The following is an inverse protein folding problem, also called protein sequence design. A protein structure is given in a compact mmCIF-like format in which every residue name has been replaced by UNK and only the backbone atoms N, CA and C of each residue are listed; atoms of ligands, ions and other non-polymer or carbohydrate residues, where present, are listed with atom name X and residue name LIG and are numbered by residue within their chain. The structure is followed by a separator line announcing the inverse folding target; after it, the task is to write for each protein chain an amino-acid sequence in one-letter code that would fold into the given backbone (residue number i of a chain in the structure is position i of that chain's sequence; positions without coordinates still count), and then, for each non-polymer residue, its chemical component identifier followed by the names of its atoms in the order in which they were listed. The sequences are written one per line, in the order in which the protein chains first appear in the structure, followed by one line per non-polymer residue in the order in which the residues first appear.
data_IF_082836256466
#
_entry.id   IF_082836256466
#
_cell.length_a   1.000
_cell.length_b   1.000
_cell.length_c   1.000
_cell.angle_alpha   90.00
_cell.angle_beta   90.00
_cell.angle_gamma   90.00
#
_symmetry.space_group_name_H-M   'P 1'
#
loop_
_entity.id
_entity.type
_entity.pdbx_description
1 polymer ?
#
# COMPACT_ATOMS: atom_id res chain seq x y z
N UNK A 1 -4.85 -19.99 -16.86
CA UNK A 1 -4.72 -18.77 -16.23
C UNK A 1 -4.37 -17.73 -16.35
N UNK A 2 -5.10 -16.60 -16.18
CA UNK A 2 -4.40 -15.07 -16.60
C UNK A 2 -3.85 -14.59 -15.97
N UNK A 3 -3.15 -13.12 -16.55
CA UNK A 3 -2.38 -12.92 -15.59
C UNK A 3 -2.87 -11.81 -13.89
N UNK A 4 -4.15 -11.88 -13.92
CA UNK A 4 -4.78 -11.56 -13.11
C UNK A 4 -4.65 -12.64 -11.93
N UNK A 5 -4.95 -13.50 -12.48
CA UNK A 5 -5.44 -14.66 -11.38
C UNK A 5 -3.75 -15.12 -10.89
N UNK A 6 -2.83 -14.64 -11.71
CA UNK A 6 -1.71 -15.04 -10.86
C UNK A 6 -1.01 -13.94 -9.62
N UNK A 7 -1.65 -12.67 -10.03
CA UNK A 7 -1.43 -11.42 -8.84
C UNK A 7 -1.95 -11.93 -7.94
N UNK A 8 -3.78 -11.70 -8.21
CA UNK A 8 -4.66 -12.00 -6.97
C UNK A 8 -4.18 -13.42 -5.93
N UNK A 9 -3.43 -14.33 -6.74
CA UNK A 9 -2.89 -14.98 -5.77
C UNK A 9 -1.69 -15.22 -4.79
N UNK A 10 -0.46 -14.22 -5.57
CA UNK A 10 0.38 -13.91 -4.84
C UNK A 10 0.15 -12.74 -3.73
N UNK A 11 -0.79 -12.09 -3.84
CA UNK A 11 -1.17 -11.17 -3.50
C UNK A 11 -2.28 -12.09 -1.62
N UNK A 12 -2.55 -12.91 -1.98
CA UNK A 12 -3.70 -13.71 -1.22
C UNK A 12 -2.55 -14.11 -0.37
N UNK A 13 -1.36 -14.78 -1.08
CA UNK A 13 -0.24 -15.35 -0.19
C UNK A 13 0.38 -14.57 0.59
N UNK A 14 0.51 -13.25 0.43
CA UNK A 14 1.13 -12.05 0.86
C UNK A 14 0.38 -11.96 2.53
N UNK A 15 -0.73 -11.46 1.90
CA UNK A 15 -1.64 -11.18 2.45
C UNK A 15 -1.88 -12.25 4.47
N UNK A 16 -1.93 -13.62 3.47
CA UNK A 16 -2.33 -14.85 4.86
C UNK A 16 -0.87 -15.21 5.59
N UNK A 17 0.30 -14.71 4.92
CA UNK A 17 1.66 -14.50 5.65
C UNK A 17 1.62 -13.44 6.60
N UNK A 18 1.40 -12.23 5.84
CA UNK A 18 1.64 -10.95 6.92
C UNK A 18 -0.11 -11.39 8.05
N UNK A 19 -0.45 -11.89 8.00
CA UNK A 19 -1.96 -11.86 8.87
C UNK A 19 -1.80 -12.79 9.92
N UNK A 20 -0.69 -14.11 9.36
CA UNK A 20 -0.54 -15.18 10.11
C UNK A 20 0.53 -14.67 10.97
N UNK A 21 1.84 -13.85 10.69
CA UNK A 21 2.32 -13.47 11.76
C UNK A 21 1.98 -12.32 12.54
N UNK A 22 1.07 -11.50 12.39
CA UNK A 22 0.49 -10.55 13.13
C UNK A 22 0.11 -11.29 14.16
N UNK A 23 -1.22 -12.40 14.02
CA UNK A 23 -1.59 -13.29 14.58
C UNK A 23 -0.91 -13.71 16.01
N UNK A 24 0.74 -14.09 15.82
CA UNK A 24 1.34 -14.73 16.76
C UNK A 24 1.77 -13.65 17.68
N UNK A 25 1.69 -12.28 17.49
CA UNK A 25 2.45 -11.49 18.40
C UNK A 25 1.56 -10.25 18.72
N UNK A 26 1.28 -10.35 20.00
CA UNK A 26 0.22 -9.10 20.18
C UNK A 26 1.37 -7.47 20.17
N UNK A 27 0.54 -6.00 20.15
CA UNK A 27 1.57 -5.03 20.05
C UNK A 27 2.07 -5.04 21.56
N UNK A 28 0.81 -5.69 23.10
CA UNK A 28 1.44 -5.54 24.18
C UNK A 28 2.68 -6.24 24.30
N UNK A 29 2.79 -7.72 23.44
CA UNK A 29 3.92 -8.11 23.52
C UNK A 29 4.69 -7.57 22.88
N UNK A 30 4.96 -7.07 21.75
CA UNK A 30 5.81 -6.31 21.02
C UNK A 30 6.75 -5.27 22.32
N UNK A 31 5.62 -4.65 22.96
CA UNK A 31 6.45 -3.46 23.80
C UNK A 31 6.94 -4.19 24.88
N UNK A 32 6.71 -5.25 25.61
CA UNK A 32 7.59 -6.28 26.17
C UNK A 32 9.05 -6.56 25.77
N UNK A 33 8.96 -6.69 24.49
CA UNK A 33 10.00 -7.81 23.77
C UNK A 33 11.23 -6.58 23.61
N UNK A 34 10.34 -5.17 23.31
CA UNK A 34 11.69 -4.40 23.29
C UNK A 34 12.06 -3.73 24.30
N UNK A 35 11.35 -3.54 25.51
CA UNK A 35 11.87 -3.39 26.86
C UNK A 35 13.03 -4.75 27.16
N UNK A 36 13.60 -5.95 26.80
CA UNK A 36 14.20 -7.05 27.05
C UNK A 36 15.47 -7.00 26.28
N UNK A 37 14.88 -6.21 24.78
CA UNK A 37 16.46 -6.16 23.99
C UNK A 37 16.68 -4.66 23.75
N UNK A 38 15.98 -3.73 25.08
CA UNK A 38 16.36 -2.90 24.76
C UNK A 38 18.21 -2.20 24.60
N UNK A 39 18.84 -2.93 24.66
CA UNK A 39 20.42 -3.20 24.51
C UNK A 39 20.93 -3.15 23.25
N UNK A 40 20.46 -4.37 22.67
CA UNK A 40 20.12 -4.40 21.30
C UNK A 40 19.86 -3.90 19.79
N UNK A 41 18.47 -2.87 20.60
CA UNK A 41 17.96 -2.35 19.84
C UNK A 41 18.31 -0.60 19.36
N UNK A 42 18.81 -0.46 20.58
CA UNK A 42 19.56 1.10 20.61
C UNK A 42 20.64 1.27 19.99
N UNK A 43 21.69 -0.08 19.75
CA UNK A 43 22.88 -0.06 19.11
C UNK A 43 22.84 0.10 17.60
N UNK A 44 21.50 0.00 17.44
CA UNK A 44 20.86 0.15 15.83
C UNK A 44 20.77 1.52 15.13
N UNK A 45 20.28 2.32 16.39
CA UNK A 45 19.83 3.70 16.05
C UNK A 45 20.63 4.69 17.09
N UNK A 46 21.97 4.41 17.25
CA UNK A 46 22.80 5.42 17.83
C UNK A 46 23.37 6.87 17.24
N UNK A 47 22.32 7.90 17.29
CA UNK A 47 22.40 9.09 17.24
C UNK A 47 24.16 9.54 17.99
N UNK A 48 24.74 10.51 17.15
CA UNK A 48 26.05 10.38 17.53
C UNK A 48 26.07 11.83 18.72
N UNK A 49 25.20 12.04 19.44
CA UNK A 49 25.26 13.27 20.25
C UNK A 49 24.48 13.04 21.80
N UNK A 50 24.03 11.68 22.49
CA UNK A 50 23.28 11.07 22.98
C UNK A 50 24.24 9.94 23.37
N UNK A 51 24.45 9.95 25.18
CA UNK A 51 25.10 8.78 25.48
C UNK A 51 23.73 7.49 25.42
N UNK A 52 24.54 6.35 25.65
CA UNK A 52 23.64 5.22 25.24
C UNK A 52 22.83 4.88 26.04
N UNK A 53 23.17 5.26 27.52
CA UNK A 53 22.61 5.28 29.07
C UNK A 53 21.33 6.61 28.88
N UNK A 54 21.76 7.74 28.11
CA UNK A 54 20.27 8.53 27.94
C UNK A 54 19.72 7.67 26.97
N UNK A 55 19.83 7.28 25.80
CA UNK A 55 19.12 6.83 24.80
C UNK A 55 18.43 5.55 25.28
N UNK A 56 18.40 4.71 26.45
CA UNK A 56 18.25 3.74 26.79
C UNK A 56 17.14 4.43 28.14
N UNK A 57 16.92 5.58 28.81
CA UNK A 57 16.12 5.82 29.31
C UNK A 57 14.70 6.24 28.86
N UNK A 58 15.48 6.91 27.77
CA UNK A 58 14.58 7.69 27.01
C UNK A 58 13.41 6.70 26.23
N UNK A 59 13.75 5.64 25.65
CA UNK A 59 13.38 4.38 25.37
C UNK A 59 12.14 4.33 26.32
N UNK A 60 12.99 3.52 27.55
CA UNK A 60 12.27 3.23 28.57
C UNK A 60 10.68 3.64 29.09
N UNK A 61 11.31 5.45 29.26
CA UNK A 61 10.23 6.38 29.75
C UNK A 61 8.80 6.21 28.06
N UNK A 62 9.31 6.58 26.59
CA UNK A 62 8.41 6.08 25.49
C UNK A 62 7.76 4.86 25.88
N UNK A 63 8.39 3.87 25.90
CA UNK A 63 7.87 2.52 25.88
C UNK A 63 7.15 2.61 27.37
N UNK A 64 6.95 2.93 28.38
CA UNK A 64 6.10 3.31 29.40
C UNK A 64 4.89 3.83 29.15
N UNK A 65 4.80 5.14 28.56
CA UNK A 65 3.71 5.60 27.92
C UNK A 65 2.71 5.30 27.08
N UNK A 66 3.84 4.79 26.20
CA UNK A 66 2.36 3.53 25.67
C UNK A 66 2.04 2.68 26.16
N UNK A 67 2.37 1.92 27.01
CA UNK A 67 1.90 0.38 27.61
C UNK A 67 0.68 0.86 28.35
N UNK A 68 0.98 2.27 29.11
CA UNK A 68 0.17 2.78 30.13
C UNK A 68 -1.46 2.91 29.84
N UNK A 69 -1.41 3.09 28.29
CA UNK A 69 -2.36 3.58 27.48
C UNK A 69 -3.18 2.64 26.79
N UNK A 70 -3.88 1.95 27.95
CA UNK A 70 -4.33 0.51 27.69
C UNK A 70 -5.40 0.56 26.61
N UNK A 71 -6.28 1.36 26.81
CA UNK A 71 -7.21 1.76 25.42
C UNK A 71 -6.40 1.34 23.68
N UNK A 72 -5.34 2.52 23.72
CA UNK A 72 -4.09 2.65 22.73
C UNK A 72 -3.70 1.19 22.26
N UNK A 73 -3.53 0.40 23.13
CA UNK A 73 -2.67 -0.63 22.89
C UNK A 73 -3.62 -2.11 22.56
N UNK A 74 -4.74 -2.09 23.10
CA UNK A 74 -5.97 -2.71 22.77
C UNK A 74 -6.30 -2.40 21.37
N UNK A 75 -6.50 -0.81 20.89
CA UNK A 75 -7.22 -1.02 20.00
C UNK A 75 -6.15 -1.21 18.60
N UNK A 76 -4.88 -0.82 18.73
CA UNK A 76 -3.54 -1.27 17.59
C UNK A 76 -4.11 -3.04 17.90
N UNK A 77 -4.32 -3.84 18.54
CA UNK A 77 -4.42 -4.91 18.81
C UNK A 77 -5.45 -5.75 18.44
N UNK A 78 -6.88 -4.63 17.94
CA UNK A 78 -7.93 -5.03 17.45
C UNK A 78 -7.97 -4.87 15.90
N UNK A 79 -6.72 -3.90 15.76
CA UNK A 79 -7.00 -3.20 14.21
C UNK A 79 -6.32 -4.47 13.20
N UNK A 80 -5.55 -5.52 13.66
CA UNK A 80 -5.75 -6.31 12.37
C UNK A 80 -6.54 -7.30 12.32
N UNK A 81 -7.44 -7.34 12.60
CA UNK A 81 -9.25 -8.25 12.39
C UNK A 81 -9.98 -6.79 11.83
N UNK A 82 -10.11 -5.94 11.93
CA UNK A 82 -10.41 -4.60 11.71
C UNK A 82 -10.28 -4.64 9.74
N UNK A 83 -9.00 -5.46 8.92
CA UNK A 83 -8.66 -6.03 8.04
C UNK A 83 -9.93 -6.58 7.13
N UNK A 84 -10.51 -7.42 8.07
CA UNK A 84 -11.24 -8.83 7.31
C UNK A 84 -12.74 -8.21 7.46
N UNK A 85 -13.14 -6.99 8.28
CA UNK A 85 -14.52 -6.37 8.20
C UNK A 85 -14.58 -5.09 7.72
N UNK A 86 -13.85 -5.14 6.52
CA UNK A 86 -13.91 -4.30 5.13
C UNK A 86 -14.90 -4.47 4.52
N UNK A 87 -16.46 -3.68 4.14
CA UNK A 87 -17.16 -4.28 3.21
C UNK A 87 -16.67 -3.92 1.92
N UNK A 88 -16.43 -5.51 1.15
CA UNK A 88 -15.96 -5.71 0.46
C UNK A 88 -16.91 -5.27 -0.86
N UNK A 89 -18.07 -4.88 -0.63
CA UNK A 89 -19.18 -5.16 -1.55
C UNK A 89 -19.28 -3.83 -2.19
N UNK A 90 -18.91 -2.74 -0.62
CA UNK A 90 -19.32 -1.56 -1.06
C UNK A 90 -18.01 -0.84 -1.70
N UNK A 91 -16.63 -1.43 -0.98
CA UNK A 91 -15.26 -0.93 -1.68
C UNK A 91 -15.28 -1.18 -3.22
N UNK A 92 -15.85 -2.19 -3.62
CA UNK A 92 -15.60 -2.39 -5.17
C UNK A 92 -16.48 -1.54 -5.81
N UNK A 93 -18.14 -1.09 -5.48
CA UNK A 93 -18.91 -0.68 -6.40
C UNK A 93 -18.20 0.64 -6.42
N UNK A 94 -17.53 1.63 -5.37
CA UNK A 94 -16.95 2.40 -5.29
C UNK A 94 -15.77 2.97 -6.06
N UNK A 95 -15.18 1.88 -5.87
CA UNK A 95 -13.59 1.51 -7.12
C UNK A 95 -14.41 1.52 -8.62
N UNK A 96 -15.91 0.88 -8.71
CA UNK A 96 -15.64 0.72 -10.04
C UNK A 96 -16.47 1.58 -10.69
N UNK A 97 -17.24 2.85 -10.31
CA UNK A 97 -17.70 4.33 -10.42
C UNK A 97 -16.25 4.32 -10.58
N UNK A 98 -15.23 5.24 -10.10
CA UNK A 98 -14.02 5.53 -10.12
C UNK A 98 -13.07 5.48 -11.70
N UNK A 99 -12.83 4.30 -11.87
CA UNK A 99 -11.95 3.29 -12.37
C UNK A 99 -13.01 3.56 -13.62
N UNK A 100 -14.19 3.19 -14.32
CA UNK A 100 -15.50 3.68 -15.67
C UNK A 100 -14.58 4.79 -15.99
N UNK A 101 -14.97 6.10 -14.95
CA UNK A 101 -14.76 7.15 -14.77
C UNK A 101 -13.23 7.58 -15.98
N UNK A 102 -12.41 7.25 -14.41
CA UNK A 102 -10.80 7.37 -15.57
C UNK A 102 -10.91 6.99 -16.40
N UNK A 103 -11.26 5.45 -17.39
CA UNK A 103 -10.80 4.63 -18.13
C UNK A 103 -11.60 5.63 -19.49
N UNK A 104 -12.86 6.66 -19.65
CA UNK A 104 -13.52 7.34 -19.93
C UNK A 104 -12.65 8.10 -20.63
N UNK A 105 -11.98 9.20 -19.67
CA UNK A 105 -10.85 10.32 -19.60
C UNK A 105 -9.67 9.55 -20.23
N UNK A 106 -9.57 8.61 -19.82
CA UNK A 106 -8.18 7.67 -20.29
C UNK A 106 -8.31 7.64 -22.15
N UNK A 107 -9.56 7.20 -22.46
CA UNK A 107 -9.33 6.95 -23.70
C UNK A 107 -9.81 8.12 -24.29
N UNK A 108 -10.40 9.02 -24.14
CA UNK A 108 -10.46 10.51 -25.02
C UNK A 108 -9.36 11.36 -24.97
N UNK A 109 -8.24 10.97 -24.06
CA UNK A 109 -6.72 11.60 -24.45
C UNK A 109 -6.12 10.85 -25.13
N UNK A 110 -6.09 9.52 -25.15
CA UNK A 110 -6.08 8.70 -26.23
C UNK A 110 -5.98 9.22 -27.52
N UNK A 111 -7.48 9.26 -27.93
CA UNK A 111 -8.23 9.94 -29.26
C UNK A 111 -7.65 11.25 -29.50
N UNK A 112 -7.97 12.32 -28.97
CA UNK A 112 -7.11 13.83 -28.88
C UNK A 112 -5.80 14.03 -29.18
N UNK A 113 -4.83 12.74 -28.87
CA UNK A 113 -3.36 12.82 -29.11
C UNK A 113 -3.12 12.89 -30.59
N UNK A 114 -4.11 12.59 -31.26
CA UNK A 114 -3.66 12.44 -32.81
C UNK A 114 -2.08 11.15 -33.04
N UNK A 115 -2.11 10.81 -31.86
CA UNK A 115 -0.75 9.92 -32.19
C UNK A 115 -1.15 8.62 -32.81
N UNK A 116 -0.22 8.30 -33.81
CA UNK A 116 0.28 7.04 -34.03
C UNK A 116 -0.07 5.57 -33.03
N UNK A 117 0.16 6.19 -32.23
CA UNK A 117 0.40 5.03 -31.22
C UNK A 117 -0.68 4.60 -30.04
N UNK A 118 -0.59 3.05 -30.11
CA UNK A 118 -1.50 3.12 -29.24
C UNK A 118 -1.72 2.67 -27.98
N UNK A 119 -2.18 2.89 -26.64
CA UNK A 119 -1.68 2.30 -25.12
C UNK A 119 -1.34 1.15 -25.73
N UNK A 120 -0.45 0.91 -24.92
CA UNK A 120 0.42 -1.00 -24.57
C UNK A 120 0.22 -0.62 -23.19
N UNK A 121 0.31 0.25 -22.30
CA UNK A 121 0.61 -0.42 -20.84
C UNK A 121 -0.60 1.19 -20.42
N UNK A 122 -1.14 0.96 -18.96
CA UNK A 122 -1.57 1.77 -18.24
C UNK A 122 -1.34 1.35 -16.38
N UNK A 123 -1.09 2.27 -15.86
CA UNK A 123 -0.63 2.12 -14.78
C UNK A 123 -1.30 2.81 -13.70
N UNK A 124 -1.49 2.45 -12.35
CA UNK A 124 -2.19 3.39 -11.27
C UNK A 124 -1.20 3.51 -10.51
N UNK A 125 -1.22 5.15 -10.60
CA UNK A 125 0.19 5.79 -10.02
C UNK A 125 -0.65 6.57 -8.76
N UNK A 126 0.26 6.06 -7.50
CA UNK A 126 -0.62 6.72 -5.95
C UNK A 126 0.14 8.00 -5.79
N UNK A 127 -0.70 9.42 -5.03
CA UNK A 127 -0.02 10.07 -3.97
C UNK A 127 0.26 9.64 -2.95
N UNK A 128 0.57 10.43 -2.17
CA UNK A 128 0.20 9.95 -0.71
C UNK A 128 -1.16 10.18 -0.02
N UNK A 129 -1.95 10.59 -0.37
CA UNK A 129 -3.65 10.25 0.20
C UNK A 129 -3.63 9.12 -0.10
N UNK A 130 -3.66 8.32 -0.57
CA UNK A 130 -4.54 6.19 -1.26
C UNK A 130 -5.06 6.54 -2.15
N UNK A 131 -5.00 8.23 -2.91
CA UNK A 131 -5.87 8.14 -4.46
C UNK A 131 -5.12 7.65 -5.20
N UNK A 132 -5.13 7.41 -6.21
CA UNK A 132 -4.32 7.33 -7.40
C UNK A 132 -4.91 7.56 -8.89
N UNK A 133 -4.07 7.94 -9.77
CA UNK A 133 -4.54 8.57 -11.53
C UNK A 133 -3.79 7.54 -11.83
N UNK A 134 -3.79 7.47 -13.29
CA UNK A 134 -3.49 7.11 -14.23
C UNK A 134 -2.26 7.54 -15.20
N UNK A 135 -1.82 6.54 -14.89
CA UNK A 135 -0.46 6.98 -16.25
C UNK A 135 -0.73 6.46 -17.46
N UNK A 136 0.05 6.72 -18.67
CA UNK A 136 -0.35 5.73 -19.73
C UNK A 136 0.84 5.76 -21.08
N UNK A 137 1.16 4.44 -21.00
CA UNK A 137 2.46 4.53 -22.16
C UNK A 137 2.14 3.41 -23.31
N UNK A 138 3.00 4.29 -24.50
CA UNK A 138 2.37 3.93 -25.63
C UNK A 138 2.89 2.03 -26.05
N UNK A 139 2.39 1.11 -26.90
CA UNK A 139 3.24 0.13 -27.35
C UNK A 139 4.91 0.39 -27.67
N UNK A 140 5.53 -0.65 -27.08
CA UNK A 140 7.27 -0.60 -26.80
C UNK A 140 7.58 -2.32 -26.33
N UNK A 141 8.68 -2.15 -26.22
CA UNK A 141 9.27 -3.65 -26.11
C UNK A 141 9.25 -4.15 -24.64
N UNK A 142 8.18 -3.71 -23.73
CA UNK A 142 8.37 -3.27 -22.30
C UNK A 142 8.21 -5.05 -21.74
N UNK A 143 9.50 -5.32 -21.24
CA UNK A 143 9.28 -6.93 -20.43
C UNK A 143 9.38 -6.43 -19.15
N UNK A 144 8.63 -7.01 -18.29
CA UNK A 144 8.04 -6.90 -16.84
C UNK A 144 7.81 -8.14 -16.44
N UNK A 145 8.68 -8.86 -15.19
CA UNK A 145 8.69 -9.76 -14.80
C UNK A 145 7.07 -9.57 -13.84
N UNK A 146 6.57 -10.90 -13.43
CA UNK A 146 5.74 -11.27 -12.16
C UNK A 146 6.04 -11.64 -11.37
N UNK A 147 6.77 -10.69 -10.55
CA UNK A 147 7.91 -10.94 -8.92
C UNK A 147 6.84 -12.69 -8.67
N UNK A 148 7.73 -12.62 -7.48
CA UNK A 148 7.25 -13.68 -6.72
C UNK A 148 6.37 -13.51 -5.33
N UNK A 149 6.88 -12.00 -4.81
CA UNK A 149 7.03 -11.23 -3.82
C UNK A 149 6.58 -10.11 -4.57
N UNK A 150 5.84 -8.57 -3.75
CA UNK A 150 5.93 -7.21 -4.47
C UNK A 150 7.10 -6.87 -4.13
N UNK A 151 7.57 -6.32 -4.91
CA UNK A 151 9.18 -5.86 -4.73
C UNK A 151 9.00 -4.30 -5.77
N UNK A 152 10.51 -3.52 -5.32
CA UNK A 152 10.84 -2.27 -5.90
C UNK A 152 11.39 -3.14 -7.59
N UNK A 153 10.24 -1.63 -8.39
CA UNK A 153 10.78 -2.14 -10.31
C UNK A 153 11.41 -0.73 -10.38
N UNK A 154 12.55 -0.15 -10.98
CA UNK A 154 12.86 0.79 -11.77
C UNK A 154 12.38 0.91 -13.10
N UNK A 155 11.21 1.94 -13.52
CA UNK A 155 10.88 1.77 -14.39
C UNK A 155 11.69 3.40 -15.41
N UNK A 156 12.16 3.45 -16.50
CA UNK A 156 12.49 4.56 -17.40
C UNK A 156 11.00 4.44 -17.92
N UNK A 157 10.57 5.84 -18.66
CA UNK A 157 9.36 6.49 -18.66
C UNK A 157 9.15 6.20 -20.24
N UNK A 158 9.36 5.75 -21.13
CA UNK A 158 9.20 5.88 -22.93
C UNK A 158 8.36 6.13 -23.38
N UNK A 159 7.90 6.99 -23.87
CA UNK A 159 6.41 6.98 -24.91
C UNK A 159 5.33 7.01 -23.99
N UNK A 160 5.71 8.24 -22.60
CA UNK A 160 4.12 8.62 -21.75
C UNK A 160 3.22 8.92 -23.06
N UNK A 161 2.10 8.88 -23.20
CA UNK A 161 1.16 9.04 -23.58
C UNK A 161 0.07 10.21 -22.82
N UNK A 162 0.06 9.97 -21.36
CA UNK A 162 -0.76 10.27 -20.29
C UNK A 162 -0.22 10.41 -19.33
N UNK A 163 -0.24 11.18 -18.32
CA UNK A 163 0.07 10.98 -17.03
C UNK A 163 -1.23 11.77 -16.11
N UNK A 164 -1.57 11.59 -14.91
CA UNK A 164 -2.31 12.28 -13.76
C UNK A 164 -3.46 11.89 -14.22
N UNK A 165 -4.35 11.32 -15.29
CA UNK A 165 -5.69 11.40 -15.45
C UNK A 165 -6.78 10.27 -14.62
N UNK A 166 -7.58 10.63 -14.32
CA UNK A 166 -8.65 10.36 -13.88
C UNK A 166 -8.14 10.34 -12.17
N UNK A 167 -9.07 9.88 -11.10
CA UNK A 167 -9.20 9.95 -9.87
C UNK A 167 -9.65 8.70 -9.42
N UNK A 168 -8.54 7.21 -8.86
CA UNK A 168 -9.05 6.17 -8.06
C UNK A 168 -9.11 6.66 -6.30
N UNK A 169 -9.96 6.67 -5.54
CA UNK A 169 -10.37 6.49 -4.97
C UNK A 169 -10.08 5.22 -4.00
N UNK A 170 -9.32 4.53 -3.29
CA UNK A 170 -8.94 3.26 -2.19
C UNK A 170 -9.15 3.69 -0.62
N UNK A 171 -9.15 4.94 -0.49
CA UNK A 171 -8.57 5.29 1.09
C UNK A 171 -9.92 4.36 1.78
N UNK A 172 -10.90 4.02 1.34
CA UNK A 172 -12.17 3.21 2.71
C UNK A 172 -11.54 2.01 2.45
N UNK A 173 -10.36 1.69 2.07
CA UNK A 173 -9.67 -0.03 2.32
C UNK A 173 -8.74 0.14 3.39
N UNK A 174 -8.58 1.53 3.59
CA UNK A 174 -7.23 1.54 5.07
C UNK A 174 -8.07 2.44 5.72
N UNK A 175 -9.20 2.66 5.58
CA UNK A 175 -10.06 3.52 7.21
C UNK A 175 -10.10 3.24 8.05
N UNK A 176 -9.89 1.83 8.73
CA UNK A 176 -10.09 1.76 10.05
C UNK A 176 -7.93 1.69 10.87
N UNK A 177 -7.22 1.58 9.66
CA UNK A 177 -5.56 2.08 10.23
C UNK A 177 -5.93 3.63 9.99
N UNK A 178 -5.91 4.26 8.95
CA UNK A 178 -6.34 5.99 8.75
C UNK A 178 -6.56 6.87 10.01
N UNK A 179 -8.24 6.24 10.44
CA UNK A 179 -8.73 6.85 11.39
C UNK A 179 -8.13 6.15 12.92
N UNK A 180 -7.53 5.36 12.95
CA UNK A 180 -6.46 4.80 14.17
C UNK A 180 -5.21 5.97 14.31
N UNK A 181 -4.97 6.13 12.92
CA UNK A 181 -3.75 7.47 13.10
C UNK A 181 -4.39 8.56 13.47
N UNK A 182 -5.16 8.93 13.36
CA UNK A 182 -5.69 9.91 13.12
C UNK A 182 -6.19 10.22 14.79
N UNK A 183 -6.54 9.17 15.41
CA UNK A 183 -6.87 9.11 16.51
C UNK A 183 -5.54 9.07 17.99
N UNK A 184 -4.28 8.58 17.15
CA UNK A 184 -3.04 8.48 17.96
C UNK A 184 -2.77 9.67 18.15
N UNK A 185 -2.34 10.44 17.15
CA UNK A 185 -1.79 11.90 16.49
C UNK A 185 -0.41 11.41 16.42
N UNK A 186 0.16 12.57 15.87
CA UNK A 186 1.40 12.53 15.26
C UNK A 186 2.38 12.21 16.42
N UNK A 187 2.17 12.83 17.67
CA UNK A 187 3.72 12.82 18.86
C UNK A 187 3.45 11.31 19.18
N UNK A 188 2.76 10.82 19.27
CA UNK A 188 2.63 9.61 19.82
C UNK A 188 2.65 8.53 18.64
N UNK A 189 2.21 8.12 17.40
CA UNK A 189 3.01 7.86 16.21
C UNK A 189 4.46 8.12 16.08
N UNK A 190 4.98 9.09 16.32
CA UNK A 190 6.94 8.94 16.06
C UNK A 190 7.55 8.50 17.33
N UNK A 191 6.22 8.32 18.56
CA UNK A 191 7.12 7.34 19.44
C UNK A 191 7.38 5.87 19.37
N UNK A 192 5.93 5.48 18.26
CA UNK A 192 5.86 4.29 18.38
C UNK A 192 6.77 4.00 17.28
N UNK A 193 6.68 4.56 16.07
CA UNK A 193 7.80 4.70 14.85
C UNK A 193 9.09 5.19 15.41
N UNK A 194 9.40 5.33 16.79
CA UNK A 194 11.07 5.32 16.81
C UNK A 194 11.50 4.30 17.98
N UNK A 195 10.30 3.47 18.20
CA UNK A 195 11.16 2.39 18.76
C UNK A 195 11.16 1.38 17.74
N UNK A 196 12.36 0.77 17.89
CA UNK A 196 12.58 -0.51 16.37
C UNK A 196 11.19 -1.25 16.50
N UNK A 197 11.37 -2.21 17.04
CA UNK A 197 10.21 -3.31 16.75
C UNK A 197 8.62 -2.92 17.05
N UNK A 198 8.69 -1.78 17.49
CA UNK A 198 6.88 -1.27 17.73
C UNK A 198 6.86 -0.63 16.02
N UNK A 199 7.88 -0.18 15.80
CA UNK A 199 7.75 0.22 13.70
C UNK A 199 7.50 -0.56 13.51
N UNK A 200 8.60 -2.02 13.25
CA UNK A 200 8.18 -3.09 12.78
C UNK A 200 6.97 -3.68 13.14
N UNK A 201 6.28 -3.82 13.81
CA UNK A 201 5.38 -4.18 14.35
C UNK A 201 4.14 -2.96 13.35
N UNK A 202 4.22 -2.35 13.69
CA UNK A 202 3.23 -1.22 13.33
C UNK A 202 3.42 -0.97 11.44
N UNK A 203 4.21 -0.76 10.96
CA UNK A 203 4.44 -1.16 9.31
C UNK A 203 3.68 -2.66 8.80
N UNK A 204 3.75 -3.64 9.62
CA UNK A 204 3.36 -4.83 9.05
C UNK A 204 1.82 -4.79 9.26
N UNK A 205 1.06 -3.91 10.08
CA UNK A 205 0.27 -3.88 10.44
C UNK A 205 -0.30 -3.04 9.10
N UNK A 206 0.34 -1.96 8.98
CA UNK A 206 0.11 -0.76 7.08
C UNK A 206 -0.30 -1.75 6.07
N UNK A 207 1.27 -2.19 6.39
CA UNK A 207 1.51 -3.51 5.02
C UNK A 207 -0.02 -4.36 4.49
N UNK A 208 -0.43 -4.55 5.89
CA UNK A 208 -1.47 -5.84 5.72
C UNK A 208 -2.63 -5.37 5.30
N UNK A 209 -3.41 -3.98 5.70
CA UNK A 209 -4.59 -3.18 4.80
C UNK A 209 -3.55 -3.03 3.19
N UNK A 210 -2.78 -2.09 3.12
CA UNK A 210 -1.83 -2.03 2.03
C UNK A 210 -2.24 -3.12 1.07
N UNK A 211 -1.76 -4.47 1.29
CA UNK A 211 -2.12 -5.96 0.46
C UNK A 211 -3.32 -6.67 0.19
N UNK A 212 -4.17 -6.15 1.12
CA UNK A 212 -5.54 -6.15 1.18
C UNK A 212 -6.09 -5.44 0.19
N UNK A 213 -6.66 -3.90 -0.02
CA UNK A 213 -6.43 -2.75 -0.59
C UNK A 213 -6.44 -3.20 -2.23
N UNK A 214 -5.04 -3.48 -2.29
CA UNK A 214 -4.55 -3.63 -3.30
C UNK A 214 -4.87 -5.21 -3.93
N UNK A 215 -5.16 -6.45 -3.40
CA UNK A 215 -6.03 -7.00 -3.84
C UNK A 215 -7.08 -7.00 -4.35
N UNK A 216 -8.37 -5.98 -4.10
CA UNK A 216 -9.63 -5.51 -4.15
C UNK A 216 -9.78 -5.09 -5.12
N UNK A 217 -8.41 -4.15 -5.38
CA UNK A 217 -8.29 -3.34 -6.93
C UNK A 217 -8.42 -4.01 -7.65
N UNK A 218 -7.03 -4.84 -8.02
CA UNK A 218 -7.03 -6.47 -8.71
C UNK A 218 -8.23 -7.48 -8.91
N UNK A 219 -9.33 -7.92 -7.83
CA UNK A 219 -10.34 -8.30 -8.72
C UNK A 219 -11.16 -7.31 -8.76
N UNK A 220 -11.52 -5.98 -8.99
CA UNK A 220 -12.61 -4.83 -9.43
C UNK A 220 -11.78 -4.91 -11.01
N UNK A 221 -10.41 -4.37 -11.35
CA UNK A 221 -10.11 -5.11 -12.32
C UNK A 221 -10.76 -5.64 -13.28
N UNK A 222 -10.23 -6.98 -12.70
CA UNK A 222 -10.86 -8.65 -13.54
C UNK A 222 -12.33 -8.30 -13.88
N UNK A 223 -13.02 -7.80 -13.08
CA UNK A 223 -14.27 -7.52 -13.18
C UNK A 223 -14.84 -6.56 -14.17
N UNK A 224 -14.62 -5.44 -14.39
CA UNK A 224 -14.40 -4.58 -14.95
C UNK A 224 -13.60 -4.69 -16.80
N UNK A 225 -13.18 -5.77 -17.07
CA UNK A 225 -12.20 -6.22 -18.28
C UNK A 225 -13.42 -6.19 -19.41
N UNK A 226 -14.30 -6.39 -19.67
CA UNK A 226 -15.63 -6.06 -20.67
C UNK A 226 -16.19 -4.82 -20.90
N UNK A 227 -16.20 -3.95 -19.99
CA UNK A 227 -16.43 -2.77 -19.66
C UNK A 227 -15.75 -1.70 -20.16
N UNK A 228 -14.44 -2.29 -19.79
CA UNK A 228 -12.81 -0.80 -20.11
C UNK A 228 -12.95 -1.66 -21.72
N UNK A 229 -13.06 -2.66 -22.43
CA UNK A 229 -12.94 -3.01 -23.87
C UNK A 229 -13.81 -2.37 -24.73
N UNK A 230 -15.33 -2.05 -24.09
CA UNK A 230 -16.04 -1.05 -24.47
C UNK A 230 -15.82 0.38 -24.86
N UNK A 231 -15.38 1.09 -23.34
CA UNK A 231 -14.98 2.06 -23.34
C UNK A 231 -13.69 2.59 -24.30
N UNK A 232 -12.95 1.64 -25.48
CA UNK A 232 -11.89 1.80 -26.26
C UNK A 232 -10.67 2.05 -25.96
N UNK A 233 -10.44 1.62 -24.53
CA UNK A 233 -9.36 1.02 -24.00
C UNK A 233 -9.07 -0.12 -24.08
N UNK A 234 -7.98 -0.29 -25.46
CA UNK A 234 -7.56 -1.65 -25.75
C UNK A 234 -5.95 -1.64 -25.59
N UNK A 235 -5.82 -2.16 -24.70
CA UNK A 235 -4.06 -2.40 -24.53
C UNK A 235 -3.74 -3.79 -24.40
N UNK A 236 -2.20 -3.85 -24.44
CA UNK A 236 -1.49 -5.17 -24.55
C UNK A 236 -0.95 -5.27 -22.96
N UNK A 237 -0.81 -4.76 -22.08
CA UNK A 237 -0.74 -4.83 -20.49
C UNK A 237 -1.79 -4.05 -19.72
N UNK A 238 -2.39 -4.18 -18.81
CA UNK A 238 -3.85 -3.72 -18.49
C UNK A 238 -3.70 -2.62 -17.61
N UNK A 239 -3.15 -3.07 -16.65
CA UNK A 239 -2.58 -2.67 -15.02
C UNK A 239 -1.33 -2.60 -14.14
N UNK A 240 -1.17 -1.75 -13.63
CA UNK A 240 -0.03 -1.94 -12.87
C UNK A 240 0.11 -1.12 -11.57
N UNK A 241 0.29 -1.25 -10.41
CA UNK A 241 0.07 -0.59 -9.40
C UNK A 241 1.27 0.03 -8.75
N UNK A 242 1.35 1.55 -9.11
CA UNK A 242 2.94 1.68 -8.70
C UNK A 242 2.51 3.35 -7.31
N UNK A 243 3.12 2.69 -6.52
CA UNK A 243 3.51 3.65 -5.32
C UNK A 243 4.00 4.51 -5.74
N UNK A 244 3.66 6.20 -6.11
CA UNK A 244 4.29 6.81 -5.79
C UNK A 244 4.64 7.85 -4.90
N UNK A 245 5.95 7.96 -4.09
CA UNK A 245 6.45 9.07 -3.55
C UNK A 245 7.26 9.57 -3.64
N UNK A 246 7.35 10.76 -4.00
CA UNK A 246 8.96 11.47 -4.30
C UNK A 246 9.87 10.80 -3.36
N UNK A 247 9.54 10.18 -2.55
CA UNK A 247 10.90 9.92 -1.71
C UNK A 247 10.45 8.53 -0.96
N UNK A 248 9.26 7.81 -1.04
CA UNK A 248 8.76 6.46 -1.24
C UNK A 248 9.13 5.62 -2.24
N UNK A 249 10.44 5.29 -2.33
CA UNK A 249 10.35 4.14 -3.77
C UNK A 249 9.05 2.93 -4.49
N UNK A 250 9.19 3.55 -5.65
CA UNK A 250 8.43 2.94 -6.10
C UNK A 250 8.08 1.70 -5.98
N UNK A 251 6.65 1.02 -5.06
CA UNK A 251 6.38 -0.11 -4.93
C UNK A 251 5.42 -0.61 -5.99
N UNK A 252 5.76 -1.97 -6.64
CA UNK A 252 5.78 -2.04 -7.65
C UNK A 252 4.25 -3.57 -7.45
N UNK A 253 3.21 -3.37 -7.92
CA UNK A 253 1.91 -4.55 -7.68
C UNK A 253 1.62 -4.53 -8.97
N UNK A 254 2.36 -5.58 -9.79
CA UNK A 254 2.58 -6.37 -10.72
C UNK A 254 1.36 -6.00 -12.27
N UNK A 255 1.63 -6.73 -13.12
CA UNK A 255 1.11 -6.70 -14.62
C UNK A 255 0.22 -7.52 -14.74
N UNK A 256 -1.09 -6.76 -15.07
CA UNK A 256 -1.86 -7.29 -16.33
C UNK A 256 -2.08 -7.71 -17.71
#
# INVERSE_FOLDING_TARGET
MGRNDKIIKILNSAFETQFEQLNNTSFKQTIIDEYKNLDETLFLNARTDMSSSQLKKQSQESLKLIENDEELVCKIDQLHNEVLKIDKKRFKEELKADLINSFQIASEKVNENKTKHKLGILFLEHDSDFKACFGGFGKGGYNFPIPKIPQHIEFDFPKELFNGIGQIDYTSGLAPFLDLEKEIGEEKLDVIISELLLSEYYFQLQELFVINTYKLLHETFGELRMEKEKIGINMEKEVFVFGNEHDCGARCIYLF
#
